data_IF_753246758802
#
_entry.id   IF_753246758802
#
_cell.length_a   1.000
_cell.length_b   1.000
_cell.length_c   1.000
_cell.angle_alpha   90.00
_cell.angle_beta   90.00
_cell.angle_gamma   90.00
#
_symmetry.space_group_name_H-M   'P 1'
#
loop_
_entity.id
_entity.type
_entity.pdbx_description
1 polymer ?
#
# COMPACT_ATOMS: atom_id res chain seq x y z
N UNK A 1 -5.20 -6.13 17.92
CA UNK A 1 -5.87 -7.61 17.07
C UNK A 1 -6.17 -7.28 16.09
N UNK A 2 -6.40 -7.80 14.98
CA UNK A 2 -6.85 -7.30 13.67
C UNK A 2 -8.66 -7.73 14.19
N UNK A 3 -9.20 -6.67 13.19
CA UNK A 3 -11.03 -6.62 13.18
C UNK A 3 -11.04 -7.80 12.25
N UNK A 4 -12.03 -7.99 12.44
CA UNK A 4 -12.83 -9.57 11.59
C UNK A 4 -13.72 -8.76 10.36
N UNK A 5 -13.99 -9.28 9.78
CA UNK A 5 -14.55 -8.89 8.26
C UNK A 5 -16.08 -8.03 8.60
N UNK A 6 -16.50 -8.86 9.19
CA UNK A 6 -18.12 -8.25 9.85
C UNK A 6 -17.89 -7.33 10.80
N UNK A 7 -16.79 -6.81 11.22
CA UNK A 7 -16.28 -5.37 12.36
C UNK A 7 -16.13 -4.42 11.27
N UNK A 8 -15.15 -4.94 10.18
CA UNK A 8 -14.66 -4.07 9.20
C UNK A 8 -15.82 -3.19 8.42
N UNK A 9 -16.64 -4.25 8.26
CA UNK A 9 -17.99 -3.70 7.12
C UNK A 9 -18.69 -2.95 7.76
N UNK A 10 -18.97 -3.29 9.24
CA UNK A 10 -19.63 -2.12 10.14
C UNK A 10 -18.78 -0.87 10.47
N UNK A 11 -17.92 -0.79 9.91
CA UNK A 11 -17.12 0.50 10.10
C UNK A 11 -16.41 1.36 9.22
N UNK A 12 -16.92 0.99 8.15
CA UNK A 12 -16.48 0.94 6.56
C UNK A 12 -16.15 2.65 6.60
N UNK A 13 -16.75 3.21 6.57
CA UNK A 13 -16.41 4.67 6.44
C UNK A 13 -15.60 5.06 7.22
N UNK A 14 -15.75 4.96 8.25
CA UNK A 14 -14.67 5.44 9.48
C UNK A 14 -13.43 4.88 8.92
N UNK A 15 -13.03 3.74 8.82
CA UNK A 15 -11.82 2.94 8.26
C UNK A 15 -11.45 3.57 6.95
N UNK A 16 -12.17 4.12 5.89
CA UNK A 16 -11.96 4.61 4.77
C UNK A 16 -11.71 5.72 4.45
N UNK A 17 -12.19 6.99 5.85
CA UNK A 17 -11.63 8.23 6.19
C UNK A 17 -9.94 7.84 6.59
N UNK A 18 -9.81 7.16 7.36
CA UNK A 18 -8.19 6.66 8.08
C UNK A 18 -7.32 6.78 6.85
N UNK A 19 -7.83 5.86 6.50
CA UNK A 19 -7.00 5.38 4.83
C UNK A 19 -6.70 6.85 4.06
N UNK A 20 -7.94 7.72 3.35
CA UNK A 20 -7.98 8.62 2.80
C UNK A 20 -6.91 9.76 3.35
N UNK A 21 -7.44 10.11 4.59
CA UNK A 21 -6.10 10.93 5.15
C UNK A 21 -4.85 10.80 5.55
N UNK A 22 -4.67 9.33 5.63
CA UNK A 22 -2.71 8.68 5.46
C UNK A 22 -2.26 8.71 4.11
N UNK A 23 -3.43 8.93 2.73
CA UNK A 23 -3.21 9.02 1.31
C UNK A 23 -2.89 10.26 1.36
N UNK A 24 -3.97 11.19 1.69
CA UNK A 24 -3.30 12.63 1.46
C UNK A 24 -2.17 13.29 1.97
N UNK A 25 -1.49 12.47 3.08
CA UNK A 25 -0.80 12.86 4.15
C UNK A 25 0.67 12.31 3.59
N UNK A 26 0.51 11.12 2.91
CA UNK A 26 1.55 10.72 2.35
C UNK A 26 1.50 10.71 1.08
N UNK A 27 1.66 11.52 0.02
CA UNK A 27 1.74 11.39 -1.58
C UNK A 27 2.54 10.63 -1.95
N UNK A 28 2.17 10.04 -3.45
CA UNK A 28 3.32 9.27 -4.30
C UNK A 28 4.44 9.95 -4.62
N UNK A 29 5.34 9.33 -4.08
CA UNK A 29 6.98 9.97 -4.07
C UNK A 29 7.74 9.50 -5.70
N UNK A 30 7.04 10.28 -6.98
CA UNK A 30 7.93 10.17 -8.13
C UNK A 30 8.97 10.56 -8.34
N UNK A 31 9.12 11.48 -7.40
CA UNK A 31 10.84 12.27 -7.80
C UNK A 31 11.90 11.58 -7.04
N UNK A 32 12.17 10.63 -5.80
CA UNK A 32 13.11 10.40 -4.92
C UNK A 32 13.77 9.61 -5.67
N UNK A 33 13.05 8.59 -6.86
CA UNK A 33 13.75 7.02 -7.34
C UNK A 33 14.87 7.35 -8.23
N UNK A 34 15.24 8.81 -8.78
CA UNK A 34 15.79 9.26 -10.25
C UNK A 34 17.61 9.63 -9.44
N UNK A 35 17.72 9.63 -8.19
CA UNK A 35 19.04 10.18 -7.63
C UNK A 35 19.77 8.88 -6.82
N UNK A 36 19.26 7.76 -6.29
CA UNK A 36 20.12 7.14 -5.61
C UNK A 36 20.47 5.42 -6.27
N UNK A 37 22.16 5.90 -6.30
CA UNK A 37 22.95 5.23 -6.87
C UNK A 37 23.14 3.92 -7.05
N UNK A 38 22.49 3.21 -7.73
CA UNK A 38 22.12 1.88 -7.60
C UNK A 38 23.04 1.11 -7.47
N UNK A 39 23.68 0.17 -5.88
CA UNK A 39 24.79 -0.15 -6.20
C UNK A 39 24.87 -1.65 -6.80
N UNK A 40 25.33 -1.84 -7.48
CA UNK A 40 25.11 -3.30 -7.87
C UNK A 40 24.32 -4.57 -6.91
N UNK A 41 23.08 -5.20 -6.73
CA UNK A 41 23.33 -6.29 -5.76
C UNK A 41 22.63 -7.33 -6.88
N UNK A 42 23.22 -8.84 -6.14
CA UNK A 42 22.96 -9.94 -7.10
C UNK A 42 21.58 -9.98 -6.82
N UNK A 43 20.55 -9.87 -6.41
CA UNK A 43 18.98 -10.02 -6.05
C UNK A 43 18.49 -8.77 -6.12
N UNK A 44 17.35 -8.56 -6.74
CA UNK A 44 16.02 -7.50 -6.91
C UNK A 44 14.96 -7.99 -6.36
N UNK A 45 14.35 -7.07 -5.48
CA UNK A 45 12.88 -7.45 -4.68
C UNK A 45 12.04 -6.35 -4.98
N UNK A 46 10.75 -7.08 -5.67
CA UNK A 46 9.96 -5.70 -6.09
C UNK A 46 8.45 -6.40 -5.59
N UNK A 47 8.08 -5.43 -4.78
CA UNK A 47 6.87 -5.21 -4.69
C UNK A 47 5.52 -4.93 -5.51
N UNK A 48 4.32 -5.84 -6.08
CA UNK A 48 3.39 -5.35 -7.15
C UNK A 48 2.06 -5.98 -6.44
N UNK A 49 1.48 -4.85 -6.27
CA UNK A 49 -0.45 -4.96 -5.67
C UNK A 49 -1.11 -4.63 -7.07
N UNK A 50 -1.89 -6.07 -7.51
CA UNK A 50 -3.03 -5.81 -8.42
C UNK A 50 -4.12 -4.51 -7.98
N UNK A 51 -4.78 -4.48 -8.81
CA UNK A 51 -6.12 -3.85 -9.06
C UNK A 51 -7.23 -4.40 -8.35
N UNK A 52 -8.41 -3.91 -7.58
CA UNK A 52 -9.57 -5.21 -7.43
C UNK A 52 -10.24 -5.76 -8.81
N UNK A 53 -10.74 -6.83 -8.75
CA UNK A 53 -11.18 -7.55 -9.67
C UNK A 53 -12.82 -7.18 -9.99
N UNK A 54 -13.47 -7.04 -10.62
CA UNK A 54 -15.19 -6.72 -10.56
C UNK A 54 -15.87 -8.10 -9.43
N UNK A 55 -14.91 -9.55 -9.14
CA UNK A 55 -15.38 -10.61 -8.38
C UNK A 55 -15.68 -9.97 -7.12
N UNK A 56 -14.57 -9.35 -6.56
CA UNK A 56 -14.25 -9.30 -5.57
C UNK A 56 -15.22 -8.58 -4.81
N UNK A 57 -16.32 -7.52 -5.65
CA UNK A 57 -17.28 -6.92 -5.32
C UNK A 57 -17.26 -5.48 -5.29
N UNK A 58 -17.99 -4.43 -5.02
CA UNK A 58 -17.90 -3.68 -4.90
C UNK A 58 -17.77 -2.32 -3.10
N UNK A 59 -17.33 -1.47 -3.29
CA UNK A 59 -16.82 -0.52 -2.02
C UNK A 59 -15.79 -1.41 -1.26
N UNK A 60 -14.51 -1.87 -2.03
CA UNK A 60 -13.84 -1.99 -1.44
C UNK A 60 -12.79 -0.94 -0.43
N UNK A 61 -12.15 -1.52 0.61
CA UNK A 61 -11.33 -0.51 1.10
C UNK A 61 -9.88 -1.12 0.41
N UNK A 62 -9.21 0.53 0.01
CA UNK A 62 -8.06 -0.06 -0.70
C UNK A 62 -6.83 0.03 0.62
N UNK A 63 -6.63 -1.34 0.91
CA UNK A 63 -6.26 -1.68 1.95
C UNK A 63 -3.90 -1.42 1.69
N UNK A 64 -3.70 -1.63 0.55
CA UNK A 64 -2.39 -1.09 0.35
C UNK A 64 -2.03 -0.03 -0.69
N UNK A 65 -1.03 0.58 -0.14
CA UNK A 65 -0.18 1.58 -1.11
C UNK A 65 1.12 1.55 -1.33
N UNK A 66 1.45 1.36 -3.01
CA UNK A 66 3.15 1.90 -2.95
C UNK A 66 3.33 3.09 -2.69
N UNK A 67 4.93 3.41 -1.88
CA UNK A 67 4.68 4.87 -2.09
C UNK A 67 6.55 4.95 -2.09
N UNK A 68 7.35 5.29 -3.28
CA UNK A 68 8.54 4.72 -3.68
C UNK A 68 8.52 3.72 -3.51
N UNK A 69 9.94 2.87 -2.60
CA UNK A 69 10.30 1.61 -2.79
C UNK A 69 9.80 0.79 -1.29
N UNK A 70 8.71 1.72 -0.76
CA UNK A 70 8.02 1.22 0.37
C UNK A 70 6.57 0.37 -0.08
N UNK A 71 6.19 -0.52 0.22
CA UNK A 71 4.65 -1.09 0.50
C UNK A 71 3.65 -0.74 1.68
N UNK A 72 2.75 0.01 1.88
CA UNK A 72 2.45 -0.11 3.28
C UNK A 72 0.99 -0.71 3.45
N UNK A 73 1.00 -1.64 3.84
CA UNK A 73 -0.39 -2.14 4.49
C UNK A 73 -1.02 -1.82 6.08
N UNK A 74 -2.19 -1.17 5.45
CA UNK A 74 -3.52 -0.51 5.90
C UNK A 74 -4.28 -1.59 6.88
N UNK A 75 -3.54 -2.60 8.06
CA UNK A 75 -4.17 -3.26 8.71
C UNK A 75 -5.64 -2.86 9.91
N UNK A 76 -7.09 -3.07 9.74
CA UNK A 76 -7.94 -2.64 10.31
C UNK A 76 -7.49 -2.78 12.06
N UNK A 77 -8.11 -2.28 12.88
CA UNK A 77 -7.42 -3.23 14.16
C UNK A 77 -8.74 -2.22 15.34
N UNK A 78 -8.67 -2.98 16.45
CA UNK A 78 -9.18 -1.88 17.64
C UNK A 78 -8.51 -1.93 19.01
N UNK A 79 -8.08 -0.99 19.09
CA UNK A 79 -7.18 -0.64 20.34
C UNK A 79 -8.12 -1.23 21.38
N UNK A 80 -7.89 -1.88 22.31
CA UNK A 80 -8.31 -2.97 23.54
C UNK A 80 -7.86 -1.75 24.40
N UNK A 81 -9.01 -0.77 24.71
CA UNK A 81 -9.38 0.03 25.44
C UNK A 81 -10.74 0.60 25.59
N UNK A 82 -11.77 -0.09 25.67
CA UNK A 82 -13.34 0.13 26.16
C UNK A 82 -13.92 1.38 25.49
N UNK A 83 -13.08 2.37 24.33
CA UNK A 83 -13.80 3.99 24.28
C UNK A 83 -13.02 4.32 23.16
N UNK A 84 -11.63 3.99 22.67
CA UNK A 84 -11.45 4.33 21.45
C UNK A 84 -11.31 3.38 20.10
N UNK A 85 -12.56 3.99 19.31
CA UNK A 85 -13.20 3.87 17.94
C UNK A 85 -12.29 2.80 16.64
N UNK A 86 -12.90 2.46 15.81
CA UNK A 86 -11.94 1.78 14.44
C UNK A 86 -10.41 2.58 14.50
N UNK A 87 -9.44 1.89 14.52
CA UNK A 87 -7.79 2.15 14.10
C UNK A 87 -7.55 1.39 12.80
N UNK A 88 -6.62 2.32 12.39
CA UNK A 88 -5.77 1.21 11.12
C UNK A 88 -4.17 1.54 11.92
N UNK A 89 -3.42 0.12 11.91
CA UNK A 89 -1.97 -0.17 12.09
C UNK A 89 -1.54 -0.03 10.76
N UNK A 90 -0.55 0.79 10.39
CA UNK A 90 -0.22 0.59 9.20
C UNK A 90 1.69 0.09 8.97
N UNK A 91 1.74 -1.06 8.59
CA UNK A 91 3.06 -2.18 8.19
C UNK A 91 3.12 -1.96 7.17
N UNK A 92 4.86 -1.46 7.22
CA UNK A 92 5.84 -1.55 6.09
C UNK A 92 6.74 -2.89 5.65
N UNK A 93 6.65 -2.72 4.62
CA UNK A 93 7.60 -3.41 3.87
C UNK A 93 8.24 -2.60 2.66
N UNK A 94 9.44 -3.12 3.23
CA UNK A 94 10.52 -2.67 2.18
C UNK A 94 10.85 -2.96 0.91
N UNK A 95 11.06 -2.55 -0.34
CA UNK A 95 11.77 -3.42 -1.25
C UNK A 95 12.60 -3.29 -1.90
N UNK A 96 13.11 -3.08 -3.09
CA UNK A 96 13.89 -2.70 -3.63
C UNK A 96 13.39 -1.69 -5.26
N UNK A 97 11.97 -2.13 -5.10
CA UNK A 97 11.03 -1.78 -5.91
C UNK A 97 9.33 -2.00 -5.03
N UNK A 98 8.52 -1.30 -5.33
CA UNK A 98 7.20 -1.08 -4.42
C UNK A 98 5.97 -0.81 -6.04
N UNK A 99 5.14 -1.33 -6.40
CA UNK A 99 4.39 -1.10 -7.37
C UNK A 99 2.57 -1.47 -6.85
N UNK A 100 1.65 -0.11 -7.06
CA UNK A 100 0.68 0.41 -6.29
C UNK A 100 -0.08 -0.58 -7.55
N UNK A 101 -2.05 -0.65 -7.32
CA UNK A 101 -2.82 -1.35 -8.23
C UNK A 101 -3.21 -0.28 -8.87
N UNK A 102 -2.04 1.21 -9.04
CA UNK A 102 -1.86 1.92 -10.17
C UNK A 102 -1.37 1.82 -11.19
N UNK A 103 -0.42 1.40 -11.16
CA UNK A 103 1.05 0.93 -11.48
C UNK A 103 0.74 0.33 -12.96
N UNK A 104 0.99 0.86 -14.10
CA UNK A 104 1.04 -0.29 -15.19
C UNK A 104 1.83 -1.23 -15.64
N UNK A 105 1.73 -1.93 -16.25
CA UNK A 105 2.53 -3.15 -16.76
C UNK A 105 4.01 -2.52 -17.37
N UNK A 106 3.59 -1.29 -18.06
CA UNK A 106 4.74 -0.40 -18.83
C UNK A 106 6.19 -0.13 -17.57
N UNK A 107 4.89 0.28 -17.10
CA UNK A 107 5.68 1.12 -16.12
C UNK A 107 6.81 0.03 -15.25
N UNK A 108 6.17 -0.78 -14.75
CA UNK A 108 6.87 -2.00 -13.89
C UNK A 108 7.79 -2.18 -14.82
N UNK A 109 8.07 -2.68 -16.06
CA UNK A 109 9.04 -2.81 -17.08
C UNK A 109 9.97 -2.51 -17.18
N UNK A 110 9.30 -1.19 -17.74
CA UNK A 110 10.89 -0.14 -17.45
C UNK A 110 11.47 -0.02 -16.28
N UNK A 111 10.94 0.06 -15.07
CA UNK A 111 11.97 0.54 -13.70
C UNK A 111 12.63 -0.84 -13.32
N UNK A 112 11.98 -2.28 -13.73
CA UNK A 112 12.10 -3.28 -13.53
C UNK A 112 13.06 -4.07 -14.41
N UNK A 113 13.36 -3.96 -15.39
CA UNK A 113 13.99 -5.04 -16.04
C UNK A 113 14.64 -3.87 -17.51
N UNK A 114 14.12 -2.80 -18.01
CA UNK A 114 15.17 -1.93 -18.64
C UNK A 114 15.82 -1.26 -18.07
N UNK A 115 15.76 -0.28 -17.13
CA UNK A 115 16.54 0.20 -16.51
C UNK A 115 16.73 -0.49 -15.22
N UNK A 116 17.26 -1.91 -15.21
CA UNK A 116 17.85 -2.77 -14.12
C UNK A 116 19.42 -1.77 -13.18
N UNK A 117 20.05 -1.03 -14.20
CA UNK A 117 21.41 -0.78 -13.82
C UNK A 117 21.80 0.24 -14.71
#
# INVERSE_FOLDING_TARGET
MSLSAAAISKNHDALAQLISSWVEANPPNKDREVGEERKERAVTIALRTRPFLKSEGEGLLSGIHARGKNMWVHVPSSKIAQWSGPTIQHKLFEGDFAFGPESTSEEVYERLVVGPG
#
